data_IF_633762309212
#
_entry.id   IF_633762309212
#
_cell.length_a   1.000
_cell.length_b   1.000
_cell.length_c   1.000
_cell.angle_alpha   90.00
_cell.angle_beta   90.00
_cell.angle_gamma   90.00
#
_symmetry.space_group_name_H-M   'P 1'
#
loop_
_entity.id
_entity.type
_entity.pdbx_description
1 polymer ?
#
# COMPACT_ATOMS: atom_id res chain seq x y z
N UNK A 1 20.19 -7.28 -3.18
CA UNK A 1 21.34 -7.37 -3.19
C UNK A 1 22.12 -7.34 -4.49
N UNK A 2 23.48 -6.86 -4.64
CA UNK A 2 23.98 -7.25 -5.82
C UNK A 2 24.17 -8.84 -6.44
N UNK A 3 24.38 -8.61 -7.55
CA UNK A 3 24.44 -10.22 -7.87
C UNK A 3 25.66 -10.65 -7.90
N UNK A 4 26.31 -11.78 -6.97
CA UNK A 4 27.62 -12.26 -7.07
C UNK A 4 28.69 -12.16 -8.20
N UNK A 5 28.21 -12.06 -8.79
CA UNK A 5 29.05 -12.00 -10.45
C UNK A 5 29.63 -10.27 -9.97
N UNK A 6 28.87 -9.76 -9.50
CA UNK A 6 29.83 -7.92 -9.52
C UNK A 6 30.20 -7.79 -7.89
N UNK A 7 31.55 -8.16 -7.68
CA UNK A 7 32.42 -7.55 -6.46
C UNK A 7 32.36 -6.19 -6.52
N UNK A 8 31.72 -5.01 -6.09
CA UNK A 8 31.61 -4.10 -5.57
C UNK A 8 31.60 -4.03 -3.99
N UNK A 9 33.22 -3.07 -3.91
CA UNK A 9 33.72 -3.20 -2.54
C UNK A 9 32.65 -1.35 -1.97
N UNK A 10 32.58 -1.73 -0.47
CA UNK A 10 32.02 -0.47 0.32
C UNK A 10 30.55 -0.35 -0.08
N UNK A 11 29.68 -1.48 -0.30
CA UNK A 11 27.97 -1.33 -0.72
C UNK A 11 27.84 -1.44 0.90
N UNK A 12 27.04 -0.84 1.49
CA UNK A 12 26.27 -0.71 2.77
C UNK A 12 25.65 -1.59 2.56
N UNK A 13 25.40 -2.34 4.01
CA UNK A 13 24.29 -3.77 4.64
C UNK A 13 23.08 -3.09 4.40
N UNK A 14 22.33 -3.87 4.48
CA UNK A 14 20.82 -3.63 4.42
C UNK A 14 20.17 -4.94 4.98
N UNK A 15 19.11 -4.44 5.63
CA UNK A 15 18.06 -5.45 6.23
C UNK A 15 16.93 -6.22 5.23
N UNK A 16 17.33 -7.17 5.66
CA UNK A 16 16.16 -8.58 5.10
C UNK A 16 14.83 -8.64 5.38
N UNK A 17 14.51 -8.61 4.43
CA UNK A 17 12.35 -8.49 4.66
C UNK A 17 12.16 -9.42 5.70
N UNK A 18 11.48 -9.45 6.75
CA UNK A 18 10.60 -8.43 6.76
C UNK A 18 11.57 -7.68 7.25
N UNK A 19 11.36 -6.32 6.34
CA UNK A 19 12.13 -5.36 6.76
C UNK A 19 11.57 -3.83 8.14
N UNK A 20 11.60 -3.70 8.68
CA UNK A 20 11.28 -2.50 10.16
C UNK A 20 11.75 -0.74 9.53
N UNK A 21 13.19 -0.85 9.15
CA UNK A 21 13.69 0.25 8.52
C UNK A 21 14.27 0.14 7.12
N UNK A 22 14.46 1.40 6.93
CA UNK A 22 14.42 1.44 5.29
C UNK A 22 14.02 0.72 4.10
N UNK A 23 12.48 0.77 4.71
CA UNK A 23 11.41 0.30 3.47
C UNK A 23 11.21 0.74 2.23
N UNK A 24 10.95 0.72 1.43
CA UNK A 24 10.54 0.87 -0.19
C UNK A 24 8.89 0.78 0.03
N UNK A 25 8.23 1.73 -0.43
CA UNK A 25 6.85 1.55 -0.95
C UNK A 25 6.99 2.09 -2.33
N UNK A 26 5.92 0.88 -2.86
CA UNK A 26 5.84 1.13 -4.34
C UNK A 26 4.23 1.37 -4.69
N UNK A 27 4.16 2.71 -5.24
CA UNK A 27 3.54 3.21 -6.09
C UNK A 27 3.03 2.84 -7.28
N UNK A 28 1.70 2.05 -7.17
CA UNK A 28 1.17 1.23 -8.42
C UNK A 28 0.00 2.39 -8.88
N UNK A 29 0.08 3.24 -10.28
CA UNK A 29 -0.65 4.21 -10.08
C UNK A 29 -1.75 3.69 -11.08
N UNK A 30 -2.19 1.94 -11.69
CA UNK A 30 -2.91 1.41 -12.35
C UNK A 30 -2.03 0.58 -13.67
N UNK A 31 -1.16 0.01 -13.02
CA UNK A 31 -0.37 -1.34 -14.00
C UNK A 31 -1.37 -2.25 -13.85
N UNK A 32 -0.98 -3.12 -15.34
CA UNK A 32 -1.83 -3.99 -15.55
C UNK A 32 -1.44 -5.26 -14.59
N UNK A 33 -1.72 -6.28 -14.68
CA UNK A 33 -1.83 -7.70 -14.15
C UNK A 33 -0.68 -8.11 -14.25
N UNK A 34 -0.19 -8.02 -15.43
CA UNK A 34 1.16 -8.36 -16.09
C UNK A 34 2.29 -7.57 -15.97
N UNK A 35 2.21 -6.43 -15.73
CA UNK A 35 2.79 -5.22 -15.38
C UNK A 35 3.48 -5.60 -14.15
N UNK A 36 2.38 -6.30 -13.17
CA UNK A 36 2.73 -6.34 -11.93
C UNK A 36 3.63 -7.84 -11.30
N UNK A 37 3.44 -8.70 -12.47
CA UNK A 37 3.65 -9.83 -12.78
C UNK A 37 5.46 -9.37 -12.88
N UNK A 38 5.56 -8.58 -14.19
CA UNK A 38 6.96 -8.64 -14.43
C UNK A 38 7.92 -8.03 -13.45
N UNK A 39 7.20 -6.97 -12.49
CA UNK A 39 7.66 -5.69 -11.34
C UNK A 39 8.38 -6.56 -10.75
N UNK A 40 7.10 -7.58 -10.07
CA UNK A 40 7.22 -8.79 -8.88
C UNK A 40 9.01 -9.79 -9.50
N UNK A 41 8.82 -10.25 -10.43
CA UNK A 41 9.83 -11.24 -10.64
C UNK A 41 11.55 -10.97 -11.38
N UNK A 42 11.66 -9.16 -10.82
CA UNK A 42 12.52 -8.80 -10.88
C UNK A 42 12.86 -7.79 -9.62
N UNK A 43 11.78 -7.13 -8.73
CA UNK A 43 11.81 -6.39 -7.51
C UNK A 43 11.40 -6.81 -6.85
N UNK A 44 10.67 -7.89 -6.61
CA UNK A 44 9.45 -8.44 -5.10
C UNK A 44 10.35 -8.13 -3.59
N UNK A 45 12.10 -8.70 -3.91
CA UNK A 45 12.40 -8.57 -3.01
C UNK A 45 12.99 -7.42 -2.17
N UNK A 46 12.58 -6.17 -3.07
CA UNK A 46 13.43 -4.54 -2.72
C UNK A 46 11.78 -3.98 -2.44
N UNK A 47 10.73 -4.14 -2.31
CA UNK A 47 9.18 -3.51 -2.49
C UNK A 47 8.91 -4.48 -0.71
N UNK A 48 8.50 -3.32 0.18
CA UNK A 48 8.25 -3.69 1.27
C UNK A 48 6.63 -3.52 1.27
N UNK A 49 6.23 -2.48 0.66
CA UNK A 49 4.42 -2.39 0.91
C UNK A 49 4.29 -1.82 -0.56
N UNK A 50 2.56 -1.80 -1.13
CA UNK A 50 2.82 -1.08 -2.33
C UNK A 50 1.52 -0.66 -2.09
N UNK A 51 1.26 0.56 -2.69
CA UNK A 51 0.08 1.54 -2.85
C UNK A 51 -0.95 1.34 -3.92
N UNK A 52 -1.94 1.23 -3.92
CA UNK A 52 -3.12 1.71 -4.67
C UNK A 52 -3.40 3.11 -4.50
N UNK A 53 -2.47 3.62 -5.37
CA UNK A 53 -2.68 4.96 -5.58
C UNK A 53 -3.96 5.79 -5.65
N UNK A 54 -4.05 6.68 -4.84
CA UNK A 54 -4.98 7.42 -4.75
C UNK A 54 -6.52 6.70 -4.45
N UNK A 55 -7.48 7.22 -5.64
CA UNK A 55 -8.45 6.14 -5.54
C UNK A 55 -8.26 4.79 -6.70
N UNK A 56 -7.49 4.87 -7.25
CA UNK A 56 -7.00 4.29 -8.57
C UNK A 56 -7.78 2.60 -8.46
N UNK A 57 -8.07 2.04 -7.29
CA UNK A 57 -8.06 0.75 -6.63
C UNK A 57 -10.01 0.25 -7.02
N UNK A 58 -10.56 1.98 -7.23
CA UNK A 58 -12.03 1.97 -6.95
C UNK A 58 -12.39 1.49 -8.97
N UNK A 59 -10.94 2.05 -9.31
CA UNK A 59 -11.71 2.11 -11.48
C UNK A 59 -10.80 1.06 -11.42
N UNK A 60 -9.73 0.58 -11.19
CA UNK A 60 -8.81 -0.84 -11.83
C UNK A 60 -10.16 -1.62 -12.08
N UNK A 61 -9.96 -2.79 -13.10
CA UNK A 61 -10.57 -3.96 -13.00
C UNK A 61 -9.71 -5.13 -12.89
N UNK A 62 -9.92 -6.30 -12.38
CA UNK A 62 -9.28 -7.07 -11.66
C UNK A 62 -7.87 -6.78 -10.63
N UNK A 63 -8.98 -5.40 -9.70
CA UNK A 63 -8.03 -5.02 -8.82
C UNK A 63 -8.14 -6.61 -8.07
N UNK A 64 -8.66 -7.15 -7.35
CA UNK A 64 -8.94 -8.11 -6.29
C UNK A 64 -7.35 -9.46 -6.86
N UNK A 65 -7.42 -9.89 -8.39
CA UNK A 65 -5.92 -10.57 -8.82
C UNK A 65 -5.00 -9.96 -9.09
N UNK A 66 -4.79 -8.59 -9.00
CA UNK A 66 -3.89 -7.68 -8.73
C UNK A 66 -3.17 -8.02 -7.47
N UNK A 67 -3.79 -7.63 -6.39
CA UNK A 67 -3.58 -7.44 -4.96
C UNK A 67 -3.33 -9.33 -4.24
N UNK A 68 -3.85 -10.32 -5.38
CA UNK A 68 -3.33 -11.82 -4.59
C UNK A 68 -1.92 -11.80 -5.63
N UNK A 69 -1.69 -11.19 -6.37
CA UNK A 69 -0.54 -11.13 -7.05
C UNK A 69 0.59 -10.60 -6.15
N UNK A 70 0.44 -9.73 -4.97
CA UNK A 70 1.36 -8.64 -4.45
C UNK A 70 1.57 -9.81 -3.30
N UNK A 71 0.54 -9.86 -2.95
CA UNK A 71 -0.05 -11.33 -1.68
C UNK A 71 1.11 -12.35 -1.55
N UNK A 72 0.94 -13.07 -2.68
CA UNK A 72 1.47 -13.96 -3.02
C UNK A 72 2.68 -13.73 -3.27
N UNK A 73 3.28 -12.77 -3.28
CA UNK A 73 4.81 -11.74 -3.48
C UNK A 73 5.07 -11.87 -2.18
N UNK A 74 4.42 -11.55 -0.77
CA UNK A 74 4.48 -11.68 0.37
C UNK A 74 4.91 -9.58 0.60
N UNK A 75 3.94 -8.92 -0.15
CA UNK A 75 3.93 -7.74 -0.20
C UNK A 75 2.91 -7.48 -0.02
N UNK A 76 2.42 -6.60 1.19
CA UNK A 76 1.47 -5.95 1.79
C UNK A 76 0.88 -5.10 0.84
N UNK A 77 -0.24 -4.58 1.16
CA UNK A 77 -1.13 -3.91 -0.33
C UNK A 77 -1.85 -2.83 0.55
N UNK A 78 -1.99 -1.50 0.10
CA UNK A 78 -3.15 -0.49 0.83
C UNK A 78 -3.17 0.37 0.13
N UNK A 79 -4.38 1.32 0.35
CA UNK A 79 -5.46 2.02 -0.81
C UNK A 79 -5.00 3.19 -0.18
N UNK A 80 -4.80 4.22 -1.01
CA UNK A 80 -4.33 5.39 -0.99
C UNK A 80 -5.61 6.39 -0.30
N UNK A 81 -4.56 7.63 0.45
CA UNK A 81 -5.28 8.47 1.28
C UNK A 81 -6.58 9.34 0.80
N UNK A 82 -6.52 9.28 -0.53
CA UNK A 82 -7.48 9.94 -1.31
C UNK A 82 -8.65 9.21 -1.32
N UNK A 83 -8.90 7.96 -1.47
CA UNK A 83 -9.91 6.93 -1.40
C UNK A 83 -10.27 7.17 0.19
N UNK A 84 -9.79 7.07 0.98
CA UNK A 84 -10.01 7.48 2.18
C UNK A 84 -11.00 8.64 2.61
N UNK A 85 -9.91 9.86 2.10
CA UNK A 85 -11.07 11.53 1.88
C UNK A 85 -12.22 10.96 1.44
N UNK A 86 -12.06 10.43 0.15
CA UNK A 86 -13.30 10.53 -0.40
C UNK A 86 -14.60 9.22 0.23
N UNK A 87 -14.42 8.75 0.66
CA UNK A 87 -15.16 8.10 1.98
C UNK A 87 -15.90 9.07 2.82
N UNK A 88 -14.80 9.57 3.56
CA UNK A 88 -14.93 11.01 4.98
C UNK A 88 -15.95 11.81 4.43
N UNK A 89 -15.71 12.39 3.55
CA UNK A 89 -16.11 13.28 2.72
C UNK A 89 -17.68 13.26 3.15
N UNK A 90 -18.19 11.67 2.71
CA UNK A 90 -19.44 11.15 2.76
C UNK A 90 -19.76 10.10 3.74
N UNK A 91 -19.67 10.79 4.89
CA UNK A 91 -19.97 10.02 5.93
C UNK A 91 -19.70 8.66 5.91
N UNK A 92 -18.84 7.94 5.17
CA UNK A 92 -19.13 6.54 4.89
C UNK A 92 -17.75 5.69 4.99
N UNK A 93 -17.05 6.02 6.40
CA UNK A 93 -16.41 5.32 6.75
C UNK A 93 -16.46 3.97 7.18
N UNK A 94 -17.58 3.75 7.86
CA UNK A 94 -18.25 2.39 7.80
C UNK A 94 -17.98 1.17 6.65
N UNK A 95 -18.65 1.97 5.24
CA UNK A 95 -18.15 1.45 4.18
C UNK A 95 -16.90 1.01 3.70
N UNK A 96 -15.85 2.04 3.90
CA UNK A 96 -14.84 1.88 3.87
C UNK A 96 -14.24 0.92 4.84
N UNK A 97 -14.36 0.94 6.02
CA UNK A 97 -13.97 -0.61 7.09
C UNK A 97 -14.24 -1.81 6.26
N UNK A 98 -15.71 -2.24 5.92
CA UNK A 98 -16.34 -3.36 5.05
C UNK A 98 -15.24 -3.62 4.05
N UNK A 99 -14.81 -2.63 2.98
CA UNK A 99 -14.14 -2.44 2.02
C UNK A 99 -12.76 -3.13 2.14
N UNK A 100 -11.80 -2.67 3.27
CA UNK A 100 -10.90 -3.45 4.12
C UNK A 100 -11.10 -4.64 4.84
N UNK A 101 -12.17 -5.01 5.21
CA UNK A 101 -12.31 -6.17 5.83
C UNK A 101 -12.30 -7.24 4.27
N UNK A 102 -13.34 -6.62 3.79
CA UNK A 102 -13.72 -7.81 2.46
C UNK A 102 -12.27 -7.87 1.34
N UNK A 103 -11.29 -7.05 1.27
CA UNK A 103 -10.14 -6.80 0.33
C UNK A 103 -9.10 -7.29 0.77
N UNK A 104 -9.52 -7.82 2.44
CA UNK A 104 -7.99 -8.42 3.38
C UNK A 104 -6.99 -7.59 3.23
N UNK A 105 -6.84 -6.27 3.59
CA UNK A 105 -6.06 -5.01 3.79
C UNK A 105 -5.95 -4.86 5.10
N UNK A 106 -5.07 -4.80 5.32
CA UNK A 106 -4.21 -4.38 7.07
C UNK A 106 -3.54 -3.10 7.52
N UNK A 107 -3.26 -3.04 6.17
CA UNK A 107 -2.83 -1.29 6.36
C UNK A 107 -3.22 -0.23 5.76
N UNK A 108 -3.87 1.18 6.22
CA UNK A 108 -4.15 2.38 5.87
C UNK A 108 -3.72 3.27 5.73
N UNK A 109 -3.61 4.24 5.02
CA UNK A 109 -3.06 5.56 4.83
C UNK A 109 -4.06 6.43 4.81
N UNK A 110 -4.09 7.70 6.33
CA UNK A 110 -5.11 8.67 6.12
C UNK A 110 -4.49 10.10 6.10
N UNK A 111 -4.52 10.51 4.94
CA UNK A 111 -4.30 11.76 4.62
C UNK A 111 -5.48 12.93 4.71
N UNK A 112 -4.99 14.11 4.62
CA UNK A 112 -6.00 15.31 4.34
C UNK A 112 -5.12 16.24 3.44
N UNK A 113 -4.65 15.29 2.04
CA UNK A 113 -4.14 16.45 1.46
C UNK A 113 -4.66 16.74 0.01
N UNK A 114 -6.09 16.71 -0.32
CA UNK A 114 -7.05 16.91 -0.85
C UNK A 114 -8.46 17.72 -0.15
N UNK A 115 -8.83 17.05 0.90
CA UNK A 115 -9.68 17.62 1.68
C UNK A 115 -9.13 18.50 2.92
N UNK A 116 -9.66 19.67 3.06
CA UNK A 116 -9.48 20.24 4.64
C UNK A 116 -9.94 19.47 5.89
N UNK A 117 -8.68 18.39 6.20
CA UNK A 117 -9.68 17.55 7.70
C UNK A 117 -8.35 18.32 8.76
N UNK A 118 -9.30 19.19 9.88
CA UNK A 118 -8.45 19.44 10.83
C UNK A 118 -7.90 18.83 11.77
N UNK A 119 -6.57 18.78 12.19
CA UNK A 119 -5.58 17.80 12.95
C UNK A 119 -6.23 17.11 13.65
N UNK A 120 -7.26 17.30 14.69
CA UNK A 120 -7.79 16.98 15.80
C UNK A 120 -8.54 15.46 15.66
N UNK A 121 -9.54 16.07 14.24
CA UNK A 121 -10.22 14.92 13.28
C UNK A 121 -9.42 13.72 12.44
N UNK A 122 -8.53 14.35 12.10
CA UNK A 122 -7.33 13.34 11.22
C UNK A 122 -7.13 12.62 12.62
N UNK A 123 -6.60 12.91 13.62
CA UNK A 123 -6.06 12.21 14.80
C UNK A 123 -7.34 10.96 15.38
N UNK A 124 -8.32 11.91 15.63
CA UNK A 124 -9.58 11.27 15.62
C UNK A 124 -9.97 9.70 14.59
N UNK A 125 -9.71 10.03 13.76
CA UNK A 125 -9.71 9.09 11.98
C UNK A 125 -8.46 8.24 12.82
N UNK A 126 -7.58 8.22 13.06
CA UNK A 126 -6.31 7.37 13.28
C UNK A 126 -6.45 6.48 14.57
N UNK A 127 -7.00 7.21 15.43
CA UNK A 127 -7.40 6.42 16.83
C UNK A 127 -8.63 4.84 16.46
N UNK A 128 -9.46 5.41 15.94
CA UNK A 128 -10.61 5.12 15.15
C UNK A 128 -10.44 3.53 14.38
N UNK A 129 -9.92 3.95 13.57
CA UNK A 129 -9.24 2.69 12.88
C UNK A 129 -7.94 1.97 13.54
N UNK A 130 -8.06 2.51 14.55
CA UNK A 130 -6.37 1.60 14.95
C UNK A 130 -7.28 0.73 15.72
N UNK A 131 -8.08 0.94 17.02
CA UNK A 131 -8.99 0.71 17.71
C UNK A 131 -9.68 -0.90 17.33
N UNK A 132 -10.13 -0.69 15.98
CA UNK A 132 -11.06 -1.29 14.81
C UNK A 132 -10.58 -2.32 14.70
N UNK A 133 -9.25 -2.94 14.97
CA UNK A 133 -8.42 -4.09 14.22
C UNK A 133 -8.84 -3.90 12.57
#
# INVERSE_FOLDING_TARGET
MIQDAFDLPGIPERPRKPREEGLTHLLDKGLALRQVEDVLSVAAEYIDLAKLGWGTAAVTPGVEEKMQLYHDAGIPMYFGGTLFEAYYLRDALPAYKRLMERTGVEHLEISDGTLPINHEEKLRCIRHFDEAG
#
